data_IF_098904746841
#
_entry.id   IF_098904746841
#
_cell.length_a   1.000
_cell.length_b   1.000
_cell.length_c   1.000
_cell.angle_alpha   90.00
_cell.angle_beta   90.00
_cell.angle_gamma   90.00
#
_symmetry.space_group_name_H-M   'P 1'
#
loop_
_entity.id
_entity.type
_entity.pdbx_description
1 polymer ?
#
# COMPACT_ATOMS: atom_id res chain seq x y z
N UNK A 1 -7.93 5.84 -3.41
CA UNK A 1 -7.71 6.83 -2.26
C UNK A 1 -6.37 7.64 -1.54
N UNK A 2 -6.34 8.48 -1.64
CA UNK A 2 -5.16 8.40 -0.87
C UNK A 2 -4.77 7.50 -0.23
N UNK A 3 -4.30 6.67 -0.68
CA UNK A 3 -4.74 5.28 -0.06
C UNK A 3 -3.55 4.53 1.34
N UNK A 4 -3.11 5.62 1.79
CA UNK A 4 -2.22 5.97 2.85
C UNK A 4 -2.31 6.91 3.75
N UNK A 5 -3.24 7.80 3.37
CA UNK A 5 -4.00 8.96 4.39
C UNK A 5 -4.86 8.88 4.91
N UNK A 6 -5.91 7.81 4.71
CA UNK A 6 -7.42 7.90 5.51
C UNK A 6 -8.29 8.80 4.75
N UNK A 7 -7.80 9.92 4.40
CA UNK A 7 -9.33 11.00 4.03
C UNK A 7 -10.26 10.42 2.74
N UNK A 8 -9.86 9.52 2.49
CA UNK A 8 -10.56 8.57 1.29
C UNK A 8 -10.87 9.70 0.02
N UNK A 9 -10.08 10.68 -0.42
CA UNK A 9 -9.90 11.10 -1.36
C UNK A 9 -9.12 10.89 -2.48
N UNK A 10 -9.33 9.86 -3.34
CA UNK A 10 -9.05 8.73 -4.31
C UNK A 10 -7.79 9.08 -5.06
N UNK A 11 -8.01 10.62 -5.43
CA UNK A 11 -6.89 11.04 -6.87
C UNK A 11 -6.06 11.89 -6.46
N UNK A 12 -6.08 12.13 -5.18
CA UNK A 12 -5.72 13.09 -4.77
C UNK A 12 -4.33 13.35 -3.54
N UNK A 13 -2.88 13.22 -4.35
CA UNK A 13 -2.21 13.05 -3.41
C UNK A 13 -1.83 14.21 -2.52
N UNK A 14 -2.40 15.19 -2.11
CA UNK A 14 -2.68 16.00 -1.02
C UNK A 14 -1.33 16.99 -0.91
N UNK A 15 -0.98 17.43 -2.66
CA UNK A 15 0.33 18.03 -3.02
C UNK A 15 1.25 17.32 -2.14
N UNK A 16 1.87 15.55 -2.00
CA UNK A 16 2.95 15.00 -1.43
C UNK A 16 3.05 14.50 -2.81
N UNK A 17 3.10 14.68 -3.97
CA UNK A 17 3.36 13.22 -5.05
C UNK A 17 4.99 12.50 -4.20
N UNK A 18 4.90 11.04 -4.67
CA UNK A 18 5.73 10.01 -4.73
C UNK A 18 5.98 9.63 -2.72
N UNK A 19 4.70 10.85 -2.22
CA UNK A 19 4.57 9.86 -0.51
C UNK A 19 3.11 9.55 -0.32
N UNK A 20 2.60 9.97 -0.94
CA UNK A 20 1.14 9.77 -1.11
C UNK A 20 0.51 8.48 -2.37
N UNK A 21 0.59 7.60 -1.87
CA UNK A 21 -0.13 6.84 -3.07
C UNK A 21 -1.66 7.12 -3.54
N UNK A 22 -1.77 7.10 -5.04
CA UNK A 22 -3.17 7.74 -5.43
C UNK A 22 -3.92 6.39 -5.70
N UNK A 23 -5.04 6.16 -6.48
CA UNK A 23 -5.84 5.34 -7.44
C UNK A 23 -5.14 5.03 -8.50
N UNK A 24 -4.69 5.82 -9.14
CA UNK A 24 -3.75 6.03 -10.51
C UNK A 24 -2.68 5.34 -10.17
N UNK A 25 -1.64 5.27 -9.17
CA UNK A 25 -0.36 4.75 -8.44
C UNK A 25 -0.44 3.01 -8.67
N UNK A 26 -1.87 2.70 -8.20
CA UNK A 26 -2.45 1.43 -8.20
C UNK A 26 -2.69 0.95 -9.49
N UNK A 27 -3.80 1.58 -9.94
CA UNK A 27 -3.75 1.29 -11.88
C UNK A 27 -2.87 1.30 -12.44
N UNK A 28 -1.68 2.32 -12.27
CA UNK A 28 -0.34 1.73 -13.29
C UNK A 28 0.14 0.85 -12.88
N UNK A 29 0.29 0.09 -11.54
CA UNK A 29 0.78 -0.60 -11.37
C UNK A 29 -0.05 -2.19 -11.52
N UNK A 30 -1.39 -1.92 -11.37
CA UNK A 30 -2.18 -2.96 -11.99
C UNK A 30 -2.03 -3.48 -13.59
N UNK A 31 -2.57 -2.62 -14.36
CA UNK A 31 -2.02 -2.23 -15.75
C UNK A 31 -0.13 -2.69 -15.83
N UNK A 32 0.65 -2.75 -15.76
CA UNK A 32 2.16 -3.29 -15.97
C UNK A 32 2.14 -4.70 -15.69
N UNK A 33 1.11 -5.44 -14.52
CA UNK A 33 1.43 -6.79 -14.02
C UNK A 33 0.08 -7.38 -14.74
N UNK A 34 -0.86 -6.97 -15.92
CA UNK A 34 -1.62 -7.46 -16.20
C UNK A 34 -2.97 -7.66 -14.97
N UNK A 35 -3.08 -7.30 -14.30
CA UNK A 35 -3.82 -7.32 -13.35
C UNK A 35 -5.11 -5.96 -12.95
N UNK A 36 -6.29 -6.28 -12.47
CA UNK A 36 -7.02 -5.35 -12.01
C UNK A 36 -6.80 -4.73 -10.84
N UNK A 37 -7.33 -3.41 -10.38
CA UNK A 37 -6.76 -2.56 -9.59
C UNK A 37 -7.56 -3.74 -8.03
N UNK A 38 -8.24 -4.18 -8.28
CA UNK A 38 -8.96 -4.74 -6.49
C UNK A 38 -7.59 -5.76 -6.00
N UNK A 39 -7.18 -7.00 -7.73
CA UNK A 39 -6.82 -7.83 -7.66
C UNK A 39 -5.20 -7.23 -6.92
N UNK A 40 -4.67 -6.15 -7.74
CA UNK A 40 -3.50 -5.65 -6.74
C UNK A 40 -3.14 -5.16 -5.09
N UNK A 41 -4.62 -4.48 -5.10
CA UNK A 41 -5.38 -4.37 -3.30
C UNK A 41 -5.32 -5.53 -2.43
N UNK A 42 -5.67 -6.49 -3.50
CA UNK A 42 -5.40 -7.84 -2.60
C UNK A 42 -3.75 -8.40 -2.47
N UNK A 43 -3.61 -8.27 -3.52
CA UNK A 43 -1.85 -8.81 -3.57
C UNK A 43 -1.06 -8.03 -2.61
N UNK A 44 -1.58 -6.53 -2.25
CA UNK A 44 -0.62 -5.76 -1.28
C UNK A 44 -1.11 -6.14 -0.20
N UNK A 45 -2.22 -6.89 0.66
CA UNK A 45 -2.46 -7.05 1.41
C UNK A 45 -1.79 -8.66 1.97
N UNK A 46 -1.56 -9.45 1.21
CA UNK A 46 -1.57 -10.63 1.43
C UNK A 46 0.40 -10.57 1.46
N UNK A 47 0.71 -9.21 0.57
CA UNK A 47 2.13 -9.54 0.86
C UNK A 47 2.84 -9.44 2.05
N UNK A 48 1.92 -7.92 2.44
CA UNK A 48 2.18 -7.53 3.76
C UNK A 48 1.89 -8.60 4.84
N UNK A 49 1.19 -9.22 4.53
CA UNK A 49 1.30 -10.27 5.84
C UNK A 49 2.06 -11.23 5.81
N UNK A 50 2.05 -11.91 4.28
CA UNK A 50 3.44 -12.32 4.38
C UNK A 50 4.78 -11.70 4.87
N UNK A 51 5.10 -10.45 4.70
CA UNK A 51 5.75 -9.79 5.33
C UNK A 51 6.42 -10.00 6.54
N UNK A 52 5.34 -9.97 6.93
CA UNK A 52 5.12 -9.89 9.05
C UNK A 52 5.64 -11.51 9.33
N UNK A 53 5.04 -12.23 8.59
CA UNK A 53 5.85 -14.17 8.90
C UNK A 53 7.14 -13.95 8.63
N UNK A 54 7.71 -13.74 7.49
CA UNK A 54 8.97 -13.78 7.08
C UNK A 54 9.89 -12.93 8.01
N UNK A 55 9.26 -11.63 8.20
CA UNK A 55 10.62 -11.08 9.06
C UNK A 55 10.33 -10.65 10.63
N UNK A 56 9.77 -11.61 11.48
CA UNK A 56 9.12 -11.06 12.60
C UNK A 56 9.80 -10.72 14.06
N UNK A 57 11.09 -10.73 13.60
CA UNK A 57 11.75 -9.63 14.12
C UNK A 57 11.41 -8.75 14.03
N UNK A 58 11.32 -7.87 12.74
CA UNK A 58 10.85 -6.28 12.96
C UNK A 58 9.69 -5.87 13.41
N UNK A 59 8.69 -6.87 13.63
CA UNK A 59 7.47 -6.63 13.97
C UNK A 59 7.33 -6.93 15.44
N UNK A 60 8.57 -7.90 16.07
CA UNK A 60 8.30 -8.10 17.27
C UNK A 60 8.91 -6.83 18.55
N UNK A 61 9.61 -5.58 18.02
CA UNK A 61 10.08 -5.06 18.86
C UNK A 61 9.30 -3.97 19.30
N UNK A 62 8.48 -3.94 20.54
CA UNK A 62 7.53 -3.18 21.11
C UNK A 62 9.02 -2.25 21.64
N UNK A 63 8.90 -0.67 21.45
CA UNK A 63 9.36 0.29 22.32
C UNK A 63 9.45 0.41 23.79
N UNK A 64 10.10 -0.32 24.38
CA UNK A 64 10.72 -0.34 25.80
C UNK A 64 11.24 1.04 26.06
N UNK A 65 10.20 1.93 26.35
CA UNK A 65 11.05 2.89 26.64
C UNK A 65 9.84 4.33 26.51
#
# INVERSE_FOLDING_TARGET
MCLNCGCMRAHDDMGKPRINITYEDVKRAADANGMTVDDTLAMIARTSDKDRDDHAAEYGAEPTG
#
